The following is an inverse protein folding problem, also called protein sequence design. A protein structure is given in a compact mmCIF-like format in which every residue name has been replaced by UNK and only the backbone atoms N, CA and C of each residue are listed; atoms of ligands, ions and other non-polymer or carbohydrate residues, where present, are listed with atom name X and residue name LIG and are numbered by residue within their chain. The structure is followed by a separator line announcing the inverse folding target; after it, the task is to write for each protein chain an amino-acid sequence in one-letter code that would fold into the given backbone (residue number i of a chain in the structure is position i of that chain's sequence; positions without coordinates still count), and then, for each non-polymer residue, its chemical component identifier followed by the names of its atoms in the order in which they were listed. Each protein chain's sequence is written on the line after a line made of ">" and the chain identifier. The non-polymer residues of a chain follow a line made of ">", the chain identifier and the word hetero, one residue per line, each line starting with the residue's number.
data_IF_972355500260
#
_entry.id   IF_972355500260
#
_cell.length_a   1.000
_cell.length_b   1.000
_cell.length_c   1.000
_cell.angle_alpha   90.00
_cell.angle_beta   90.00
_cell.angle_gamma   90.00
#
_symmetry.space_group_name_H-M   'P 1'
#
loop_
_entity.id
_entity.type
_entity.pdbx_description
1 polymer ?
#
# COMPACT_ATOMS: atom_id res chain seq x y z
N UNK A 1 -5.44 6.00 40.81
CA UNK A 1 -5.61 6.35 39.73
C UNK A 1 -5.69 7.40 38.83
N UNK A 2 -5.38 6.49 37.46
CA UNK A 2 -5.60 6.08 37.04
C UNK A 2 -4.57 5.85 35.80
N UNK A 3 -3.67 4.73 35.68
CA UNK A 3 -2.78 4.74 34.21
C UNK A 3 -3.55 4.72 33.09
N UNK A 4 -3.37 5.50 32.20
CA UNK A 4 -3.94 5.47 31.06
C UNK A 4 -3.44 4.03 30.08
N UNK A 5 -4.33 3.21 30.08
CA UNK A 5 -4.42 2.00 28.86
C UNK A 5 -5.06 2.73 27.70
N UNK A 6 -3.80 2.95 27.11
CA UNK A 6 -4.43 3.22 25.62
C UNK A 6 -4.58 1.64 25.32
N UNK A 7 -6.10 1.83 24.88
CA UNK A 7 -6.40 0.18 24.64
C UNK A 7 -5.89 -0.33 23.46
N UNK A 8 -5.25 -1.31 24.03
CA UNK A 8 -4.57 -2.43 23.18
C UNK A 8 -4.75 -2.45 22.01
N UNK A 9 -3.81 -2.33 20.82
CA UNK A 9 -4.39 -2.73 19.83
C UNK A 9 -4.87 -4.12 19.16
N UNK A 10 -5.88 -4.80 20.22
CA UNK A 10 -6.72 -6.05 20.29
C UNK A 10 -7.53 -6.05 19.38
N UNK A 11 -7.57 -6.78 18.11
CA UNK A 11 -8.69 -6.85 17.22
C UNK A 11 -8.85 -6.23 16.26
N UNK A 12 -7.80 -5.24 15.46
CA UNK A 12 -8.16 -4.88 14.46
C UNK A 12 -8.67 -6.18 13.45
N UNK A 13 -10.16 -6.32 13.57
CA UNK A 13 -10.32 -7.47 12.05
C UNK A 13 -9.83 -7.03 11.06
N UNK A 14 -9.16 -7.75 9.87
CA UNK A 14 -8.81 -7.62 8.59
C UNK A 14 -9.62 -6.76 7.53
N UNK A 15 -9.66 -5.60 7.74
CA UNK A 15 -10.54 -4.75 6.80
C UNK A 15 -10.68 -4.95 5.52
N UNK A 16 -11.58 -5.64 4.89
CA UNK A 16 -11.79 -5.81 2.95
C UNK A 16 -12.14 -4.71 2.83
N UNK A 17 -11.16 -3.96 1.85
CA UNK A 17 -11.16 -3.30 0.73
C UNK A 17 -11.25 -3.31 -0.91
N UNK A 18 -11.90 -2.74 -1.36
CA UNK A 18 -11.70 -2.45 -3.05
C UNK A 18 -11.61 -1.73 -3.62
N UNK A 19 -10.98 -1.71 -4.64
CA UNK A 19 -10.73 -0.38 -5.74
C UNK A 19 -11.46 -0.55 -7.11
N UNK A 20 -11.69 0.21 -7.71
CA UNK A 20 -12.17 -0.24 -9.41
C UNK A 20 -11.35 0.82 -9.98
N UNK A 21 -10.97 -0.42 -10.69
CA UNK A 21 -9.81 -0.15 -12.07
C UNK A 21 -10.41 -0.39 -13.21
N UNK A 22 -10.08 0.83 -13.99
CA UNK A 22 -10.28 0.43 -15.48
C UNK A 22 -8.82 -0.79 -16.13
N UNK A 23 -9.56 -1.47 -17.19
CA UNK A 23 -8.42 -2.75 -17.31
C UNK A 23 -7.15 -2.26 -18.00
N UNK A 24 -6.38 -1.14 -18.41
CA UNK A 24 -5.15 -0.54 -18.28
C UNK A 24 -4.77 -0.45 -16.82
N UNK A 25 -5.46 0.02 -15.95
CA UNK A 25 -4.69 0.23 -14.51
C UNK A 25 -4.34 -1.19 -14.23
N UNK A 26 -5.84 -2.42 -14.26
CA UNK A 26 -5.52 -3.39 -13.94
C UNK A 26 -4.46 -4.02 -14.31
N UNK A 27 -4.23 -4.18 -15.61
CA UNK A 27 -3.04 -4.66 -16.58
C UNK A 27 -1.55 -3.68 -16.03
N UNK A 28 -1.07 -2.78 -15.75
CA UNK A 28 -0.13 -2.17 -15.13
C UNK A 28 0.14 -2.67 -13.15
N UNK A 29 -1.34 -2.95 -13.06
CA UNK A 29 -0.74 -3.62 -11.78
C UNK A 29 -0.45 -4.79 -11.28
N UNK A 30 -0.68 -5.73 -12.84
CA UNK A 30 -0.20 -7.19 -12.55
C UNK A 30 1.18 -6.71 -13.06
N UNK A 31 1.63 -6.39 -13.78
CA UNK A 31 2.82 -6.16 -14.66
C UNK A 31 4.27 -5.45 -13.89
N UNK A 32 3.28 -4.85 -12.68
CA UNK A 32 4.18 -4.75 -11.60
C UNK A 32 4.57 -5.57 -10.76
N UNK A 33 3.25 -6.03 -10.24
CA UNK A 33 3.26 -7.59 -9.68
C UNK A 33 4.37 -8.35 -9.81
N UNK A 34 4.16 -8.61 -11.06
CA UNK A 34 5.13 -9.70 -12.01
C UNK A 34 6.59 -9.29 -11.67
N UNK A 35 6.89 -8.04 -11.97
CA UNK A 35 8.36 -7.79 -11.81
C UNK A 35 9.08 -7.87 -10.32
N UNK A 36 7.82 -7.23 -9.55
CA UNK A 36 8.85 -7.37 -7.88
C UNK A 36 8.97 -8.65 -7.95
N UNK A 37 7.79 -9.34 -8.04
CA UNK A 37 8.21 -11.24 -7.75
C UNK A 37 9.15 -11.75 -8.19
N UNK A 38 9.79 -11.26 -9.25
CA UNK A 38 11.05 -11.41 -10.04
C UNK A 38 11.84 -11.07 -9.68
N UNK A 39 12.17 -9.88 -9.14
CA UNK A 39 13.33 -9.26 -8.74
C UNK A 39 14.05 -9.93 -6.93
N UNK A 40 12.73 -9.90 -6.22
CA UNK A 40 12.79 -10.35 -5.42
C UNK A 40 12.78 -11.62 -4.79
N UNK A 41 12.32 -12.81 -6.09
CA UNK A 41 12.39 -13.82 -5.96
C UNK A 41 10.83 -14.33 -5.20
N UNK A 42 10.33 -13.49 -4.40
CA UNK A 42 8.93 -13.51 -3.70
C UNK A 42 7.78 -13.71 -4.65
N UNK A 43 7.31 -15.12 -5.00
CA UNK A 43 6.12 -15.49 -5.13
C UNK A 43 4.84 -15.31 -4.75
N UNK A 44 4.91 -15.17 -3.69
CA UNK A 44 3.93 -15.31 -2.30
C UNK A 44 3.26 -13.88 -2.61
N UNK A 45 3.70 -12.43 -2.62
CA UNK A 45 3.75 -10.77 -3.06
C UNK A 45 2.18 -10.80 -3.13
N UNK A 46 1.70 -10.26 -3.02
CA UNK A 46 0.39 -9.87 -3.78
C UNK A 46 0.16 -8.37 -3.55
N UNK A 47 -0.92 -8.11 -4.15
CA UNK A 47 -1.16 -6.23 -4.67
C UNK A 47 -1.53 -5.86 -3.21
N UNK A 48 -1.75 -6.43 -2.36
CA UNK A 48 -1.90 -5.51 -0.84
C UNK A 48 -0.85 -5.34 -0.38
N UNK A 49 0.11 -6.22 -0.80
CA UNK A 49 1.61 -6.15 -0.05
C UNK A 49 2.10 -5.24 -0.43
N UNK A 50 2.47 -5.05 -2.03
CA UNK A 50 2.67 -3.38 -2.54
C UNK A 50 2.06 -2.41 -2.20
N UNK A 51 0.79 -2.09 -1.85
CA UNK A 51 -0.25 -1.59 -1.37
C UNK A 51 0.46 -0.72 0.23
N UNK A 52 0.91 -2.00 1.09
CA UNK A 52 1.56 -1.61 2.65
C UNK A 52 2.36 -1.39 2.49
N UNK A 53 3.43 -1.91 1.61
CA UNK A 53 4.94 -1.21 1.13
C UNK A 53 4.77 0.61 1.06
N UNK A 54 4.07 0.92 -0.36
CA UNK A 54 3.80 1.82 -0.79
C UNK A 54 3.24 3.24 0.71
N UNK A 55 2.69 2.60 1.84
CA UNK A 55 2.27 3.31 2.63
C UNK A 55 2.85 3.59 3.69
N UNK A 56 3.46 2.70 3.99
CA UNK A 56 4.81 2.29 4.55
C UNK A 56 6.01 3.68 4.72
N UNK A 57 6.36 3.18 3.07
CA UNK A 57 7.16 4.40 2.65
C UNK A 57 7.17 5.93 2.98
N UNK A 58 5.83 5.92 2.39
CA UNK A 58 5.22 7.15 2.43
C UNK A 58 5.03 7.72 3.33
N UNK A 59 4.77 6.84 4.87
CA UNK A 59 5.07 7.62 6.29
C UNK A 59 5.95 8.01 6.70
N UNK A 60 7.14 6.87 6.15
CA UNK A 60 7.92 7.38 6.95
C UNK A 60 9.34 8.45 5.87
N UNK A 61 9.20 8.61 4.72
CA UNK A 61 10.13 9.08 3.77
C UNK A 61 9.56 10.17 3.09
N UNK A 62 9.61 11.62 3.72
CA UNK A 62 9.05 12.44 3.10
C UNK A 62 9.05 12.93 1.46
N UNK A 63 10.30 11.78 0.97
CA UNK A 63 10.62 11.93 -0.60
C UNK A 63 9.46 11.50 -1.13
N UNK A 64 9.11 9.94 -0.87
CA UNK A 64 7.69 9.11 -1.39
C UNK A 64 7.33 9.51 -1.07
N UNK A 65 6.62 10.98 0.02
CA UNK A 65 5.02 11.24 0.09
C UNK A 65 5.03 12.41 -0.73
N UNK A 66 6.09 13.10 -0.53
CA UNK A 66 5.83 14.36 -2.18
C UNK A 66 5.45 14.18 -3.25
N UNK A 67 6.29 12.91 -4.18
CA UNK A 67 5.97 12.29 -5.26
C UNK A 67 4.44 11.98 -5.27
N UNK A 68 3.96 11.12 -4.08
CA UNK A 68 3.04 10.61 -4.13
C UNK A 68 1.54 11.62 -3.86
N UNK A 69 2.32 12.67 -3.57
CA UNK A 69 1.71 13.97 -3.24
C UNK A 69 1.03 14.82 -4.80
N UNK A 70 2.29 14.83 -5.55
CA UNK A 70 2.83 15.01 -6.99
C UNK A 70 1.62 14.10 -7.82
N UNK A 71 1.68 12.61 -7.90
CA UNK A 71 0.76 11.99 -8.35
C UNK A 71 -0.91 12.50 -8.24
N UNK A 72 -1.23 12.51 -7.11
CA UNK A 72 -2.16 13.00 -6.80
C UNK A 72 -3.16 14.42 -7.26
N UNK A 73 -2.17 14.88 -7.15
CA UNK A 73 -2.99 16.45 -7.98
C UNK A 73 -2.84 16.37 -9.11
N UNK A 74 -2.35 15.53 -10.07
CA UNK A 74 -1.56 15.27 -11.76
C UNK A 74 -3.04 14.85 -12.30
N UNK A 75 -3.67 15.85 -12.81
CA UNK A 75 -4.96 15.59 -13.21
C UNK A 75 -4.86 14.13 -14.43
N UNK A 76 -5.54 13.08 -14.17
CA UNK A 76 -5.85 11.88 -15.16
C UNK A 76 -6.70 12.22 -16.44
#
# INVERSE_FOLDING_TARGET
>A
MIGAVTPADEDAAPINWSIRLVTEEADQWDDLLFSLRKETSRRTLSKADIMRALIELASNDPTVRSALIAALITPR
#
